data_IF_920256760661
#
_entry.id   IF_920256760661
#
_cell.length_a   1.000
_cell.length_b   1.000
_cell.length_c   1.000
_cell.angle_alpha   90.00
_cell.angle_beta   90.00
_cell.angle_gamma   90.00
#
_symmetry.space_group_name_H-M   'P 1'
#
loop_
_entity.id
_entity.type
_entity.pdbx_description
1 polymer ?
#
# COMPACT_ATOMS: atom_id res chain seq x y z
N UNK A 1 -26.92 48.61 34.15
CA UNK A 1 -25.62 48.44 35.13
C UNK A 1 -25.10 47.35 34.68
N UNK A 2 -23.64 47.81 34.49
CA UNK A 2 -22.39 48.61 34.06
C UNK A 2 -21.87 48.40 33.43
N UNK A 3 -21.24 49.18 32.47
CA UNK A 3 -20.17 49.29 31.41
C UNK A 3 -18.73 49.15 31.81
N UNK A 4 -18.21 48.27 31.38
CA UNK A 4 -16.30 48.69 31.22
C UNK A 4 -15.53 47.89 30.14
N UNK A 5 -15.66 48.90 28.80
CA UNK A 5 -14.46 49.77 28.46
C UNK A 5 -13.58 49.15 28.48
N UNK A 6 -12.73 48.42 27.20
CA UNK A 6 -11.32 49.43 26.59
C UNK A 6 -11.21 49.14 25.40
N UNK A 7 -10.18 50.18 24.77
CA UNK A 7 -10.35 50.42 23.43
C UNK A 7 -8.92 51.21 23.20
N UNK A 8 -8.34 50.79 22.41
CA UNK A 8 -6.99 51.23 21.95
C UNK A 8 -6.71 51.15 20.91
N UNK A 9 -7.24 52.42 19.87
CA UNK A 9 -6.79 52.46 18.63
C UNK A 9 -5.30 53.13 18.30
N UNK A 10 -4.38 52.55 17.48
CA UNK A 10 -3.14 53.13 17.04
C UNK A 10 -3.29 52.80 14.92
N UNK A 11 -3.45 54.00 14.76
CA UNK A 11 -3.19 54.99 13.00
C UNK A 11 -2.33 54.17 12.58
N UNK A 12 -2.25 54.54 10.99
CA UNK A 12 -1.50 54.39 9.82
C UNK A 12 -0.80 55.30 9.73
N UNK A 13 0.71 55.41 9.12
CA UNK A 13 1.28 56.56 8.70
C UNK A 13 2.15 56.16 7.22
N UNK A 14 1.96 56.87 6.75
CA UNK A 14 2.42 56.80 5.61
C UNK A 14 3.77 57.41 4.78
N UNK A 15 5.03 57.13 3.67
CA UNK A 15 5.23 57.54 2.90
C UNK A 15 6.33 56.76 2.09
N UNK A 16 6.79 56.79 0.95
CA UNK A 16 6.97 57.22 -0.38
C UNK A 16 8.24 58.49 -0.43
N UNK A 17 9.16 57.61 -0.94
CA UNK A 17 10.46 58.26 -1.62
C UNK A 17 10.90 57.61 -2.79
N UNK A 18 10.36 58.25 -3.56
CA UNK A 18 11.65 57.66 -5.03
C UNK A 18 12.73 58.46 -5.44
N UNK A 19 14.04 58.00 -6.04
CA UNK A 19 14.99 58.25 -6.24
C UNK A 19 15.48 57.72 -8.07
N UNK A 20 15.02 58.21 -8.76
CA UNK A 20 15.58 58.31 -10.12
C UNK A 20 17.65 58.44 -9.80
N UNK A 21 17.89 57.78 -10.84
CA UNK A 21 19.47 58.08 -11.60
C UNK A 21 19.55 57.54 -12.27
N UNK A 22 20.13 57.84 -13.50
CA UNK A 22 19.95 57.45 -15.31
C UNK A 22 22.07 57.30 -14.99
N UNK A 23 22.80 56.49 -15.93
CA UNK A 23 23.44 56.70 -16.64
C UNK A 23 25.24 55.83 -16.11
N UNK A 24 25.83 54.94 -16.55
CA UNK A 24 26.95 54.66 -17.60
C UNK A 24 26.94 53.48 -17.97
N UNK A 25 27.42 53.55 -19.40
CA UNK A 25 27.96 52.27 -20.43
C UNK A 25 29.54 52.36 -20.33
N UNK A 26 29.81 50.97 -19.90
CA UNK A 26 31.08 50.78 -19.88
C UNK A 26 30.91 48.91 -20.27
N UNK A 27 31.73 49.09 -21.73
CA UNK A 27 31.81 47.56 -21.97
C UNK A 27 33.02 47.82 -21.75
N UNK A 28 33.56 46.59 -21.51
CA UNK A 28 34.79 45.68 -20.93
C UNK A 28 34.42 43.77 -21.11
N UNK A 29 35.12 43.67 -22.93
CA UNK A 29 35.19 42.13 -23.27
C UNK A 29 36.26 41.98 -22.30
N UNK A 30 36.27 40.60 -21.68
CA UNK A 30 37.23 40.12 -21.56
C UNK A 30 37.44 38.65 -20.88
N UNK A 31 37.40 37.74 -21.42
CA UNK A 31 38.07 36.21 -21.34
C UNK A 31 37.45 35.10 -20.37
N UNK A 32 36.58 33.93 -20.64
CA UNK A 32 36.24 32.82 -20.22
C UNK A 32 36.69 32.19 -18.66
N UNK A 33 35.39 32.13 -17.85
CA UNK A 33 35.86 31.30 -17.00
C UNK A 33 34.79 30.42 -16.60
N UNK A 34 34.97 29.34 -17.16
CA UNK A 34 34.19 27.97 -17.57
C UNK A 34 33.70 27.73 -15.84
N UNK A 35 32.03 27.89 -15.24
CA UNK A 35 31.58 27.27 -14.52
C UNK A 35 31.42 25.78 -14.07
N UNK A 36 32.35 24.92 -13.28
CA UNK A 36 32.36 23.53 -13.02
C UNK A 36 31.01 23.00 -12.68
N UNK A 37 30.23 22.79 -13.71
CA UNK A 37 29.25 22.16 -13.23
C UNK A 37 29.92 20.86 -12.11
N UNK A 38 29.77 20.64 -10.87
CA UNK A 38 30.00 19.56 -10.66
C UNK A 38 28.98 18.17 -10.87
N UNK A 39 29.42 17.29 -11.66
CA UNK A 39 28.92 16.00 -11.61
C UNK A 39 28.91 15.30 -10.69
N UNK A 40 27.65 15.26 -9.91
CA UNK A 40 26.96 13.93 -8.77
C UNK A 40 27.39 12.96 -9.98
N UNK A 41 28.54 12.07 -9.44
CA UNK A 41 28.73 10.66 -9.53
C UNK A 41 28.09 9.82 -9.07
N UNK A 42 26.57 9.55 -9.69
CA UNK A 42 25.74 9.00 -9.26
C UNK A 42 26.55 7.62 -9.83
N UNK A 43 27.14 6.87 -8.40
CA UNK A 43 27.51 5.48 -8.70
C UNK A 43 26.59 4.42 -8.38
N UNK A 44 25.69 4.04 -9.35
CA UNK A 44 24.83 3.61 -10.19
C UNK A 44 25.55 2.17 -9.99
N UNK A 45 25.39 1.58 -8.62
CA UNK A 45 25.62 0.36 -8.27
C UNK A 45 24.83 -0.58 -8.40
N UNK A 46 25.18 -1.47 -9.41
CA UNK A 46 23.76 -2.14 -10.12
C UNK A 46 23.21 -3.34 -9.47
N UNK A 47 22.30 -3.23 -8.84
CA UNK A 47 21.63 -3.92 -8.09
C UNK A 47 21.59 -5.67 -8.29
N UNK A 48 23.00 -5.94 -9.17
CA UNK A 48 22.91 -7.56 -9.34
C UNK A 48 22.84 -8.79 -8.73
N UNK A 49 22.31 -8.63 -7.51
CA UNK A 49 21.91 -9.40 -6.55
C UNK A 49 20.36 -9.18 -6.37
N UNK A 50 19.67 -10.30 -6.41
CA UNK A 50 17.77 -10.82 -6.46
C UNK A 50 17.48 -10.72 -8.03
N UNK A 51 17.86 -11.06 -9.03
CA UNK A 51 17.16 -11.67 -10.14
C UNK A 51 16.57 -12.78 -10.22
N UNK A 52 16.40 -13.30 -8.80
CA UNK A 52 15.63 -14.77 -8.57
C UNK A 52 14.50 -14.30 -7.85
N UNK A 53 13.92 -13.45 -7.54
CA UNK A 53 12.72 -13.15 -6.82
C UNK A 53 11.85 -12.69 -7.98
N UNK A 54 12.50 -12.83 -9.28
CA UNK A 54 10.94 -12.81 -10.34
C UNK A 54 9.45 -13.83 -9.78
N UNK A 55 9.31 -13.27 -8.90
CA UNK A 55 7.84 -14.06 -8.24
C UNK A 55 6.88 -14.61 -9.67
N UNK A 56 6.92 -15.63 -10.68
CA UNK A 56 6.45 -16.76 -11.00
C UNK A 56 4.88 -16.27 -10.55
N UNK A 57 4.11 -15.51 -11.17
CA UNK A 57 2.76 -15.20 -10.86
C UNK A 57 1.31 -16.29 -11.72
N UNK A 58 2.30 -17.54 -12.03
CA UNK A 58 1.62 -18.44 -12.51
C UNK A 58 0.90 -19.38 -11.35
N UNK A 59 -0.17 -19.99 -11.83
CA UNK A 59 -1.43 -21.08 -11.16
C UNK A 59 -1.62 -21.81 -12.05
N UNK A 60 -1.90 -22.78 -11.01
CA UNK A 60 -3.10 -23.93 -11.47
C UNK A 60 -4.63 -23.90 -10.92
N UNK A 61 -5.59 -23.65 -11.74
CA UNK A 61 -6.91 -23.86 -11.47
C UNK A 61 -6.90 -25.08 -10.54
N UNK A 62 -6.30 -26.04 -11.90
CA UNK A 62 -7.06 -27.73 -11.22
C UNK A 62 -6.24 -28.41 -9.71
N UNK A 63 -5.32 -27.58 -9.38
CA UNK A 63 -4.40 -27.50 -8.11
C UNK A 63 -4.61 -26.45 -7.42
N UNK A 64 -5.29 -25.77 -7.23
CA UNK A 64 -5.85 -24.47 -6.38
C UNK A 64 -7.02 -25.25 -5.62
N UNK A 65 -7.23 -24.60 -4.58
CA UNK A 65 -8.27 -24.71 -3.94
C UNK A 65 -9.15 -23.20 -3.98
N UNK A 66 -10.43 -23.70 -4.55
CA UNK A 66 -11.32 -23.03 -4.65
C UNK A 66 -12.73 -22.19 -3.84
N UNK A 67 -12.29 -20.49 -3.85
CA UNK A 67 -12.91 -19.96 -2.35
C UNK A 67 -13.83 -18.75 -3.64
N UNK A 68 -15.02 -19.11 -3.29
CA UNK A 68 -16.03 -18.09 -3.58
C UNK A 68 -17.11 -17.14 -2.55
N UNK A 69 -17.24 -16.28 -2.39
CA UNK A 69 -17.60 -15.18 -1.59
C UNK A 69 -19.03 -14.97 -2.01
N UNK A 70 -20.47 -15.03 -1.42
CA UNK A 70 -21.33 -14.70 -1.89
C UNK A 70 -21.97 -13.72 -0.79
N UNK A 71 -21.89 -12.39 -0.33
CA UNK A 71 -22.14 -12.13 0.96
C UNK A 71 -21.51 -12.03 2.21
N UNK A 72 -21.94 -12.54 3.06
CA UNK A 72 -21.17 -13.16 4.21
C UNK A 72 -21.07 -14.79 4.24
N UNK A 73 -21.20 -15.39 2.48
CA UNK A 73 -21.14 -16.76 3.06
C UNK A 73 -19.78 -17.17 2.09
N UNK A 74 -18.74 -18.19 2.72
CA UNK A 74 -17.63 -18.65 1.93
C UNK A 74 -18.06 -19.87 1.61
N UNK A 75 -18.07 -20.05 0.33
CA UNK A 75 -17.70 -21.65 -0.03
C UNK A 75 -16.05 -21.92 -0.42
N UNK A 76 -15.72 -23.19 0.38
CA UNK A 76 -14.35 -23.49 -0.06
C UNK A 76 -14.63 -24.72 -0.57
N UNK A 77 -14.21 -25.17 -1.77
CA UNK A 77 -13.85 -26.27 -2.79
C UNK A 77 -12.69 -26.90 -2.54
N UNK A 78 -12.05 -27.53 -2.03
CA UNK A 78 -10.46 -28.06 -1.94
C UNK A 78 -10.10 -28.26 -0.24
N UNK A 79 -8.87 -28.50 0.07
CA UNK A 79 -8.03 -28.11 1.50
C UNK A 79 -7.68 -27.31 1.50
N UNK A 80 -6.94 -27.45 3.39
CA UNK A 80 -6.36 -25.93 3.36
C UNK A 80 -6.86 -24.51 4.32
N UNK A 81 -7.66 -24.81 3.94
CA UNK A 81 -8.75 -23.65 3.88
C UNK A 81 -10.31 -24.00 4.68
N UNK A 82 -10.70 -22.83 5.78
CA UNK A 82 -11.98 -23.51 6.38
C UNK A 82 -12.46 -22.11 6.44
N UNK A 83 -14.00 -21.94 6.07
CA UNK A 83 -14.70 -20.90 6.81
C UNK A 83 -15.15 -21.30 7.81
N UNK A 84 -15.43 -19.99 8.96
CA UNK A 84 -16.18 -20.06 10.15
C UNK A 84 -17.01 -18.81 10.04
N UNK A 85 -18.03 -18.73 9.95
CA UNK A 85 -18.93 -17.80 9.38
C UNK A 85 -18.30 -16.98 8.39
N UNK A 86 -17.82 -15.18 8.38
CA UNK A 86 -17.55 -14.40 7.50
C UNK A 86 -15.87 -14.65 7.63
N UNK A 87 -15.57 -15.62 8.23
CA UNK A 87 -14.01 -15.50 7.99
C UNK A 87 -13.84 -16.87 7.58
N UNK A 88 -12.60 -16.11 6.23
CA UNK A 88 -11.58 -17.20 5.84
C UNK A 88 -10.37 -18.13 6.35
N UNK A 89 -10.32 -18.85 6.95
CA UNK A 89 -8.91 -19.25 7.72
C UNK A 89 -7.99 -19.80 7.06
N UNK A 90 -6.97 -19.87 5.83
CA UNK A 90 -5.88 -20.16 5.41
C UNK A 90 -5.07 -21.24 6.40
N UNK A 91 -4.25 -22.41 6.49
CA UNK A 91 -3.68 -22.94 7.15
C UNK A 91 -2.93 -23.72 6.86
N UNK A 92 -2.79 -24.18 5.72
CA UNK A 92 -1.84 -25.02 4.96
C UNK A 92 -1.12 -24.36 3.96
N UNK A 93 -0.05 -24.59 3.37
CA UNK A 93 0.51 -24.38 1.98
C UNK A 93 -0.38 -24.73 0.58
N UNK A 94 -0.14 -24.10 -0.40
CA UNK A 94 -1.03 -23.89 -1.27
C UNK A 94 -1.87 -22.64 -2.10
N UNK A 95 -2.10 -22.89 -3.37
CA UNK A 95 -3.17 -21.26 -3.73
C UNK A 95 -4.27 -21.62 -3.53
N UNK A 96 -4.91 -20.63 -3.51
CA UNK A 96 -6.18 -20.43 -3.25
C UNK A 96 -6.55 -19.48 -4.06
N UNK A 97 -7.64 -19.54 -5.00
CA UNK A 97 -8.21 -18.52 -5.73
C UNK A 97 -9.83 -18.63 -5.19
N UNK A 98 -9.63 -16.88 -4.86
CA UNK A 98 -10.94 -16.43 -4.31
C UNK A 98 -11.85 -15.34 -5.40
N UNK A 99 -12.87 -16.02 -5.17
CA UNK A 99 -13.74 -14.85 -6.35
C UNK A 99 -15.05 -14.45 -5.70
N UNK A 100 -15.63 -13.56 -6.29
CA UNK A 100 -17.45 -12.58 -5.75
C UNK A 100 -16.95 -12.10 -4.79
N UNK A 101 -18.12 -11.63 -4.09
CA UNK A 101 -17.87 -10.70 -2.75
C UNK A 101 -18.09 -11.23 -1.23
N UNK A 102 -17.02 -10.58 -0.49
CA UNK A 102 -17.47 -10.83 1.45
C UNK A 102 -17.80 -9.48 1.96
N UNK A 103 -19.15 -9.39 2.04
CA UNK A 103 -19.90 -8.06 2.09
C UNK A 103 -19.30 -7.75 3.66
N UNK A 104 -18.80 -8.78 4.65
CA UNK A 104 -18.53 -8.27 5.69
C UNK A 104 -17.35 -9.32 6.30
N UNK A 105 -16.43 -9.78 6.11
CA UNK A 105 -15.08 -10.74 6.87
C UNK A 105 -14.04 -10.41 6.45
N UNK A 106 -13.06 -11.39 6.72
CA UNK A 106 -12.10 -11.15 6.50
C UNK A 106 -11.10 -12.81 6.23
N UNK A 107 -10.54 -12.53 5.42
CA UNK A 107 -9.44 -13.90 4.61
C UNK A 107 -8.43 -13.59 5.46
N UNK A 108 -7.85 -14.57 6.44
CA UNK A 108 -7.04 -14.59 7.09
C UNK A 108 -5.79 -16.07 7.04
N UNK A 109 -4.76 -15.72 7.03
CA UNK A 109 -3.60 -16.97 7.04
C UNK A 109 -2.67 -17.11 7.88
N UNK A 110 -2.86 -18.26 8.36
CA UNK A 110 -2.53 -18.82 9.71
C UNK A 110 -1.60 -20.08 9.65
N UNK A 111 -0.70 -20.48 9.07
CA UNK A 111 0.21 -21.33 8.92
C UNK A 111 1.07 -21.58 10.29
N UNK A 112 1.10 -23.29 10.54
CA UNK A 112 1.69 -23.36 11.78
C UNK A 112 3.16 -23.99 11.34
N UNK A 113 3.69 -24.20 10.11
CA UNK A 113 4.92 -24.69 9.97
C UNK A 113 5.54 -23.28 9.07
N UNK A 114 4.93 -21.85 9.32
CA UNK A 114 5.58 -20.78 8.24
C UNK A 114 5.91 -21.26 6.90
N UNK A 115 4.52 -21.78 6.27
CA UNK A 115 4.58 -22.14 4.46
C UNK A 115 4.14 -21.46 3.62
N UNK A 116 4.47 -21.27 2.81
CA UNK A 116 4.46 -20.70 1.60
C UNK A 116 3.31 -20.49 1.29
N UNK A 117 2.27 -19.15 1.20
CA UNK A 117 0.95 -19.29 0.63
C UNK A 117 0.66 -18.07 -0.49
N UNK A 118 0.20 -18.54 -1.59
CA UNK A 118 -0.65 -18.11 -2.85
C UNK A 118 -1.91 -17.86 -2.79
N UNK A 119 -2.13 -16.39 -2.47
CA UNK A 119 -3.87 -16.15 -2.66
C UNK A 119 -3.82 -15.74 -3.78
N UNK A 120 -4.74 -15.85 -4.92
CA UNK A 120 -4.94 -15.55 -6.14
C UNK A 120 -6.43 -14.68 -6.28
N UNK A 121 -6.15 -13.48 -6.18
CA UNK A 121 -7.63 -12.59 -5.94
C UNK A 121 -8.21 -12.51 -7.80
N UNK A 122 -9.19 -13.78 -8.30
CA UNK A 122 -9.85 -13.20 -9.36
C UNK A 122 -11.07 -12.83 -9.26
N UNK A 123 -11.51 -11.39 -9.19
CA UNK A 123 -12.77 -10.70 -9.80
C UNK A 123 -13.13 -10.68 -7.73
N UNK A 124 -12.41 -10.81 -6.53
CA UNK A 124 -12.84 -10.75 -5.21
C UNK A 124 -13.18 -9.46 -4.83
N UNK A 125 -14.41 -9.06 -4.10
CA UNK A 125 -14.43 -7.67 -3.10
C UNK A 125 -14.28 -8.11 -1.57
N UNK A 126 -13.50 -7.93 -0.97
CA UNK A 126 -13.64 -8.09 0.45
C UNK A 126 -13.36 -6.82 1.10
N UNK A 127 -14.45 -7.05 2.56
CA UNK A 127 -14.81 -5.93 2.89
C UNK A 127 -14.52 -6.47 4.29
N UNK A 128 -14.45 -5.50 5.18
CA UNK A 128 -14.09 -5.75 7.07
C UNK A 128 -14.35 -4.51 7.47
N UNK A 129 -15.41 -4.05 7.98
CA UNK A 129 -15.52 -2.44 8.52
C UNK A 129 -15.17 -2.49 10.25
N UNK A 130 -14.38 -3.72 10.90
CA UNK A 130 -14.14 -3.58 12.03
C UNK A 130 -12.17 -4.67 12.23
N UNK A 131 -11.92 -4.64 10.71
CA UNK A 131 -10.15 -5.04 11.53
C UNK A 131 -10.14 -5.20 9.90
N UNK A 132 -8.50 -5.95 9.34
CA UNK A 132 -8.14 -5.88 7.81
C UNK A 132 -8.90 -6.71 6.91
N UNK A 133 -8.82 -6.43 5.82
CA UNK A 133 -9.28 -7.17 4.83
C UNK A 133 -9.00 -8.81 4.57
N UNK A 134 -7.72 -8.63 4.20
CA UNK A 134 -6.70 -9.56 4.26
C UNK A 134 -5.42 -9.56 5.54
N UNK A 135 -5.38 -10.28 6.44
CA UNK A 135 -4.57 -10.79 7.49
C UNK A 135 -3.48 -11.41 7.40
N UNK A 136 -2.65 -11.47 6.74
CA UNK A 136 -0.90 -12.62 7.34
C UNK A 136 -0.83 -12.69 8.51
N UNK A 137 -1.26 -13.64 9.36
CA UNK A 137 -0.81 -13.53 10.46
C UNK A 137 0.37 -14.64 10.81
N UNK A 138 0.53 -15.37 10.40
CA UNK A 138 1.96 -15.88 10.34
C UNK A 138 1.95 -17.19 8.72
N UNK A 139 2.76 -16.59 8.07
CA UNK A 139 3.69 -17.69 6.82
C UNK A 139 4.84 -17.66 6.46
N UNK A 140 5.75 -18.04 5.83
CA UNK A 140 7.01 -17.86 5.81
C UNK A 140 7.23 -16.89 4.90
N UNK A 141 6.02 -16.82 3.53
CA UNK A 141 5.87 -15.58 2.78
C UNK A 141 4.39 -15.55 2.51
N UNK A 142 4.13 -14.95 2.03
CA UNK A 142 2.91 -14.72 1.48
C UNK A 142 2.53 -14.27 -0.60
N UNK A 143 2.14 -14.73 -1.09
CA UNK A 143 1.43 -13.72 -2.59
C UNK A 143 0.46 -13.67 -2.86
N UNK A 144 0.22 -12.69 -2.92
CA UNK A 144 -1.17 -12.29 -3.74
C UNK A 144 -0.97 -11.81 -5.33
N UNK A 145 -1.63 -12.76 -5.72
CA UNK A 145 -1.46 -12.49 -7.61
C UNK A 145 -3.10 -12.00 -7.76
N UNK A 146 -2.88 -10.66 -8.78
CA UNK A 146 -4.00 -10.09 -9.30
C UNK A 146 -4.00 -10.68 -10.41
N UNK A 147 -5.46 -11.79 -10.80
CA UNK A 147 -5.41 -12.67 -11.75
C UNK A 147 -5.61 -11.41 -12.95
N UNK A 148 -5.01 -12.01 -14.02
CA UNK A 148 -5.29 -11.26 -15.36
C UNK A 148 -6.64 -10.77 -15.45
N UNK A 149 -6.95 -9.73 -15.98
CA UNK A 149 -8.17 -9.03 -16.62
C UNK A 149 -9.37 -8.97 -15.53
N UNK A 150 -8.75 -9.05 -14.23
CA UNK A 150 -9.95 -8.86 -13.10
C UNK A 150 -9.35 -7.34 -12.59
N UNK A 151 -10.34 -7.21 -11.80
CA UNK A 151 -10.54 -6.39 -10.35
C UNK A 151 -10.93 -6.60 -9.38
N UNK A 152 -9.72 -6.16 -8.59
CA UNK A 152 -10.72 -7.06 -7.22
C UNK A 152 -10.11 -5.73 -6.25
N UNK A 153 -11.28 -6.08 -4.93
CA UNK A 153 -11.60 -4.64 -4.10
C UNK A 153 -11.13 -5.30 -2.58
N UNK A 154 -10.57 -4.63 -1.90
CA UNK A 154 -9.96 -4.77 -0.61
C UNK A 154 -10.37 -3.21 -0.07
N UNK A 155 -11.42 -3.15 1.28
CA UNK A 155 -11.55 -2.43 1.76
C UNK A 155 -11.70 -2.70 3.86
N UNK A 156 -11.44 -1.85 4.59
CA UNK A 156 -11.34 -1.93 6.14
C UNK A 156 -12.30 -0.78 6.09
N UNK A 157 -12.81 -0.53 8.02
CA UNK A 157 -13.26 0.51 8.71
C UNK A 157 -12.44 1.24 9.25
N UNK A 158 -12.90 2.57 9.68
CA UNK A 158 -12.20 3.27 10.68
C UNK A 158 -11.35 2.96 12.06
N UNK A 159 -12.44 1.78 12.35
CA UNK A 159 -11.64 1.38 13.60
C UNK A 159 -11.38 -0.08 13.57
N UNK A 160 -10.45 -0.59 13.95
CA UNK A 160 -10.36 -1.91 14.66
C UNK A 160 -10.68 -2.70 15.80
N UNK A 161 -10.71 -3.64 15.56
CA UNK A 161 -11.15 -4.94 16.96
C UNK A 161 -10.09 -5.72 16.59
N UNK A 162 -9.16 -5.56 17.77
CA UNK A 162 -8.10 -6.67 17.82
C UNK A 162 -8.42 -7.84 18.63
N UNK A 163 -7.77 -8.80 18.32
CA UNK A 163 -8.16 -9.86 19.03
C UNK A 163 -7.50 -10.13 20.20
N UNK A 164 -6.03 -10.07 20.36
CA UNK A 164 -5.00 -9.71 21.51
C UNK A 164 -5.07 -8.12 21.66
N UNK A 165 -4.44 -8.06 22.71
CA UNK A 165 -3.88 -6.42 22.94
C UNK A 165 -2.60 -5.94 22.54
N UNK A 166 -2.31 -6.42 21.33
CA UNK A 166 -1.75 -5.64 20.26
C UNK A 166 -2.24 -5.12 19.26
N UNK A 167 -1.03 -3.64 18.99
CA UNK A 167 -1.64 -2.53 17.73
C UNK A 167 -1.57 -3.27 16.54
N UNK A 168 -1.99 -4.36 16.19
CA UNK A 168 -2.17 -4.87 14.88
C UNK A 168 -3.45 -5.52 14.73
N UNK A 169 -3.46 -5.58 13.36
CA UNK A 169 -3.13 -5.79 11.85
C UNK A 169 -3.01 -4.19 12.06
N UNK A 170 -2.41 -3.30 11.31
CA UNK A 170 -3.01 -1.55 11.00
C UNK A 170 -3.11 -1.57 9.94
N UNK A 171 -3.62 -2.27 8.93
CA UNK A 171 -3.99 -1.93 7.23
C UNK A 171 -4.59 -3.00 6.54
N UNK A 172 -5.03 -2.74 5.62
CA UNK A 172 -6.38 -3.44 4.90
C UNK A 172 -5.95 -4.57 4.48
N UNK A 173 -4.72 -4.72 3.93
CA UNK A 173 -3.71 -5.98 3.42
C UNK A 173 -2.60 -5.67 4.49
N UNK A 174 -2.31 -6.52 5.17
CA UNK A 174 -1.56 -6.48 6.26
C UNK A 174 -0.68 -8.26 7.08
N UNK A 175 0.97 -7.98 6.63
CA UNK A 175 0.68 -9.17 6.67
C UNK A 175 2.40 -9.06 8.12
N UNK A 176 2.54 -9.84 8.39
CA UNK A 176 3.47 -10.27 9.40
C UNK A 176 5.09 -11.08 9.11
N UNK A 177 4.57 -11.53 8.02
CA UNK A 177 6.08 -12.32 6.96
C UNK A 177 6.14 -11.62 5.55
N UNK A 178 7.07 -11.99 5.15
CA UNK A 178 7.43 -11.11 3.91
C UNK A 178 6.08 -11.40 2.66
N UNK A 179 5.64 -10.17 2.02
CA UNK A 179 4.53 -10.09 1.10
C UNK A 179 5.26 -9.89 -0.46
N UNK A 180 4.42 -10.57 -1.06
CA UNK A 180 4.73 -10.32 -2.62
C UNK A 180 3.17 -10.08 -3.02
N UNK A 181 3.35 -8.87 -4.10
CA UNK A 181 2.69 -9.26 -5.20
C UNK A 181 2.24 -8.96 -6.23
N UNK A 182 1.93 -10.03 -7.29
CA UNK A 182 2.26 -9.81 -8.88
C UNK A 182 0.85 -9.99 -9.37
N UNK A 183 1.04 -10.78 -10.67
CA UNK A 183 -0.29 -11.03 -11.33
C UNK A 183 -0.61 -9.33 -12.46
N UNK A 184 -1.19 -9.63 -13.33
CA UNK A 184 -1.31 -7.78 -14.37
C UNK A 184 -2.98 -7.54 -14.14
N UNK A 185 -3.81 -8.12 -12.91
CA UNK A 185 -5.12 -7.72 -12.60
C UNK A 185 -5.00 -6.24 -12.05
N UNK A 186 -6.06 -5.81 -11.77
CA UNK A 186 -5.89 -4.42 -10.82
C UNK A 186 -6.40 -5.03 -9.44
N UNK A 187 -5.86 -4.46 -8.28
CA UNK A 187 -6.14 -3.95 -7.15
C UNK A 187 -6.88 -2.78 -6.67
N UNK A 188 -7.93 -2.70 -6.16
CA UNK A 188 -8.48 -1.12 -5.66
C UNK A 188 -8.13 -1.79 -3.98
N UNK A 189 -7.58 -0.48 -3.07
CA UNK A 189 -7.57 -0.20 -1.47
C UNK A 189 -8.64 0.56 -1.28
N UNK A 190 -9.39 0.68 -0.07
CA UNK A 190 -9.80 1.40 0.69
C UNK A 190 -9.66 1.38 1.48
N UNK A 191 -8.35 1.98 2.26
CA UNK A 191 -7.88 1.56 3.87
C UNK A 191 -8.20 3.29 4.75
N UNK A 192 -9.04 2.84 5.28
CA UNK A 192 -10.29 3.58 6.27
C UNK A 192 -9.59 4.12 7.15
N UNK A 193 -8.49 2.70 8.06
CA UNK A 193 -8.31 3.14 9.48
C UNK A 193 -6.56 3.22 9.67
N UNK A 194 -5.75 2.91 9.14
CA UNK A 194 -4.36 3.57 8.52
C UNK A 194 -3.84 3.23 7.05
N UNK A 195 -2.76 2.09 7.21
CA UNK A 195 -2.19 1.86 5.62
C UNK A 195 -2.78 0.93 5.03
N UNK A 196 -2.66 1.22 3.72
CA UNK A 196 -3.68 0.41 2.61
C UNK A 196 -2.84 -1.19 2.79
N UNK A 197 -1.52 -1.07 2.35
CA UNK A 197 -0.32 -2.69 1.49
C UNK A 197 0.63 -2.43 2.75
N UNK A 198 0.48 -3.21 3.96
CA UNK A 198 1.50 -3.34 4.66
C UNK A 198 2.42 -4.82 5.28
N UNK A 199 3.71 -5.10 5.07
CA UNK A 199 4.70 -5.70 5.12
C UNK A 199 5.31 -5.71 6.36
N UNK A 200 5.28 -6.42 7.33
CA UNK A 200 6.45 -5.71 8.78
C UNK A 200 7.31 -6.70 8.69
N UNK A 201 7.88 -7.84 7.41
CA UNK A 201 8.78 -7.31 6.79
C UNK A 201 9.59 -6.93 5.79
N UNK A 202 9.88 -7.79 4.02
CA UNK A 202 10.18 -7.17 3.30
C UNK A 202 7.98 -7.15 2.16
N UNK A 203 8.56 -6.03 1.86
CA UNK A 203 7.57 -5.89 0.79
C UNK A 203 7.85 -5.89 -0.60
N UNK A 204 7.14 -6.96 -1.59
CA UNK A 204 7.88 -6.89 -3.29
C UNK A 204 7.08 -7.01 -4.01
N UNK A 205 6.94 -5.61 -4.95
CA UNK A 205 5.95 -5.60 -5.81
C UNK A 205 6.53 -6.16 -7.42
N UNK A 206 6.20 -6.92 -7.81
CA UNK A 206 6.31 -7.74 -9.41
C UNK A 206 6.29 -6.54 -10.28
N UNK A 207 4.57 -6.55 -10.25
CA UNK A 207 3.67 -6.50 -11.19
C UNK A 207 2.40 -5.95 -10.97
N UNK A 208 1.87 -5.48 -11.38
CA UNK A 208 -0.45 -5.24 -10.98
C UNK A 208 -0.35 -3.68 -11.56
N UNK A 209 -2.00 -3.35 -11.40
CA UNK A 209 -2.45 -1.96 -11.16
C UNK A 209 -3.06 -2.02 -9.73
N UNK A 210 -2.36 -0.37 -9.12
CA UNK A 210 -2.83 -0.49 -8.00
C UNK A 210 -3.44 1.48 -7.69
N UNK A 211 -4.81 0.95 -6.92
CA UNK A 211 -5.59 2.23 -7.20
C UNK A 211 -6.15 2.33 -5.41
N UNK A 212 -4.99 3.03 -4.99
CA UNK A 212 -4.82 3.08 -3.19
C UNK A 212 -5.38 4.49 -2.56
N UNK A 213 -6.55 4.32 -1.77
CA UNK A 213 -6.77 5.37 -0.95
C UNK A 213 -6.40 5.05 0.14
N UNK A 214 -5.71 5.63 1.31
CA UNK A 214 -5.15 5.50 2.49
C UNK A 214 -5.27 6.38 2.85
N UNK A 215 -5.69 6.64 4.87
CA UNK A 215 -5.45 7.48 6.39
C UNK A 215 -4.11 7.49 6.14
N UNK A 216 -3.06 6.67 6.28
CA UNK A 216 -2.01 6.36 6.33
C UNK A 216 -1.56 6.16 5.06
N UNK A 217 -0.22 5.69 5.39
CA UNK A 217 0.60 5.35 4.51
C UNK A 217 0.15 3.92 3.28
N UNK A 218 0.32 4.55 2.00
CA UNK A 218 -0.69 3.62 0.99
C UNK A 218 0.10 1.98 0.62
N UNK A 219 1.50 1.82 0.86
CA UNK A 219 2.51 0.88 0.60
C UNK A 219 3.46 0.77 1.85
N UNK A 220 3.52 0.11 2.06
CA UNK A 220 4.99 0.44 3.85
C UNK A 220 5.42 -1.44 3.95
N UNK A 221 6.70 -1.67 3.40
CA UNK A 221 7.74 -2.14 4.01
C UNK A 221 8.29 -1.87 5.41
N UNK A 222 8.25 -2.60 6.39
CA UNK A 222 9.30 -1.82 6.99
C UNK A 222 10.36 -2.34 7.11
N UNK A 223 10.56 -3.60 6.82
CA UNK A 223 12.08 -3.90 6.31
C UNK A 223 12.83 -3.30 5.38
N UNK A 224 12.20 -3.69 3.98
CA UNK A 224 11.95 -3.49 2.87
C UNK A 224 10.97 -3.01 1.80
N UNK A 225 11.01 -2.18 0.99
CA UNK A 225 9.78 -2.49 -0.54
C UNK A 225 10.82 -2.09 -1.33
N UNK A 226 10.33 -3.20 -2.13
CA UNK A 226 11.01 -3.41 -3.59
C UNK A 226 10.17 -3.68 -4.31
N UNK A 227 10.12 -2.76 -5.83
CA UNK A 227 9.40 -2.06 -7.12
C UNK A 227 9.89 -2.56 -8.14
N UNK A 228 9.66 -3.71 -8.81
CA UNK A 228 10.16 -4.13 -10.13
C UNK A 228 9.27 -3.44 -11.17
N UNK A 229 8.21 -3.59 -10.94
CA UNK A 229 7.00 -2.67 -12.27
C UNK A 229 5.83 -2.43 -11.41
N UNK A 230 4.69 -2.00 -12.17
CA UNK A 230 3.35 -1.64 -11.64
C UNK A 230 2.93 -0.33 -12.18
N UNK A 231 1.41 -0.44 -11.85
CA UNK A 231 1.28 1.20 -12.24
C UNK A 231 0.47 1.42 -11.26
N UNK A 232 0.50 2.74 -10.18
CA UNK A 232 -0.09 3.48 -9.03
C UNK A 232 -0.42 4.51 -9.15
N UNK A 233 -1.86 4.33 -8.75
CA UNK A 233 -2.79 5.31 -8.70
C UNK A 233 -2.77 5.64 -6.99
N UNK A 234 -2.21 7.23 -6.18
CA UNK A 234 -2.69 6.72 -5.08
C UNK A 234 -2.83 8.06 -4.18
N UNK A 235 -3.86 7.98 -3.51
CA UNK A 235 -4.28 9.26 -2.94
C UNK A 235 -3.90 8.81 -1.21
N UNK A 236 -2.64 8.77 -0.72
CA UNK A 236 -2.66 8.92 0.68
C UNK A 236 -2.57 9.79 1.68
N UNK A 237 -2.65 9.67 3.05
CA UNK A 237 -3.05 10.57 3.88
C UNK A 237 -1.44 11.11 4.16
N UNK A 238 -1.02 9.65 4.91
CA UNK A 238 0.09 9.34 5.43
C UNK A 238 1.77 9.66 4.06
N UNK A 239 2.65 8.91 3.79
CA UNK A 239 3.56 8.48 2.70
C UNK A 239 2.72 7.92 1.71
N UNK A 240 3.43 7.90 0.35
CA UNK A 240 2.96 7.10 -0.65
C UNK A 240 3.56 5.86 -0.93
N UNK A 241 4.66 5.39 -0.58
CA UNK A 241 5.39 4.66 -0.71
C UNK A 241 6.22 4.79 0.90
#
# INVERSE_FOLDING_TARGET
MKSTIMNLKNKPLTQMLALTGTLALLTACSTEASTTTAASDVSTTEATVESTLISDSSYSESNSTAISFSDQTITVDGSGAAADGSILTITQPGTYILSGTLSEGQVRVETVDEADVQIVLDGATITNSTGAAIYVKSANSATITLAEGTTNTLSDGETYTFEDSEDEPDATLFSKSDLILNGTGTLIVDANYAHAIKGKDDVTIAEGTYEITSVGDAIKGSDSLFISSGTFTIDAGGDGL
#
